data_IF_593114310132
#
_entry.id   IF_593114310132
#
_cell.length_a   1.000
_cell.length_b   1.000
_cell.length_c   1.000
_cell.angle_alpha   90.00
_cell.angle_beta   90.00
_cell.angle_gamma   90.00
#
_symmetry.space_group_name_H-M   'P 1'
#
loop_
_entity.id
_entity.type
_entity.pdbx_description
1 polymer ?
#
# COMPACT_ATOMS: atom_id res chain seq x y z
N UNK A 1 -18.56 -41.34 -8.96
CA UNK A 1 -18.77 -39.30 -9.01
C UNK A 1 -20.28 -39.02 -8.32
N UNK A 2 -20.08 -38.81 -7.16
CA UNK A 2 -21.05 -38.45 -6.38
C UNK A 2 -21.70 -37.25 -6.44
N UNK A 3 -22.95 -37.10 -6.96
CA UNK A 3 -23.68 -36.13 -7.03
C UNK A 3 -23.69 -34.84 -5.54
N UNK A 4 -22.76 -33.87 -5.92
CA UNK A 4 -22.46 -33.19 -4.44
C UNK A 4 -23.69 -32.32 -4.79
N UNK A 5 -25.05 -32.02 -4.52
CA UNK A 5 -26.20 -31.31 -4.41
C UNK A 5 -26.30 -30.61 -3.07
N UNK A 6 -26.95 -29.36 -3.64
CA UNK A 6 -27.23 -28.13 -2.35
C UNK A 6 -27.06 -28.65 -1.09
N UNK A 7 -27.88 -29.96 -1.13
CA UNK A 7 -28.27 -30.56 0.19
C UNK A 7 -27.22 -30.70 1.19
N UNK A 8 -25.94 -30.53 0.19
CA UNK A 8 -24.56 -31.16 0.91
C UNK A 8 -23.70 -29.87 1.70
N UNK A 9 -24.02 -28.48 1.01
CA UNK A 9 -23.84 -26.91 1.68
C UNK A 9 -24.74 -26.78 3.00
N UNK A 10 -25.77 -27.25 2.61
CA UNK A 10 -27.21 -26.77 3.54
C UNK A 10 -26.79 -27.92 4.83
N UNK A 11 -26.65 -29.03 4.80
CA UNK A 11 -26.12 -29.98 6.41
C UNK A 11 -25.34 -29.54 6.78
N UNK A 12 -24.27 -29.06 6.43
CA UNK A 12 -22.66 -28.43 6.57
C UNK A 12 -22.90 -27.20 7.16
N UNK A 13 -23.91 -26.34 6.77
CA UNK A 13 -23.81 -24.90 7.06
C UNK A 13 -24.66 -24.78 8.53
N UNK A 14 -25.73 -25.78 8.57
CA UNK A 14 -26.47 -26.31 9.63
C UNK A 14 -25.52 -26.94 10.27
N UNK A 15 -24.78 -27.81 10.58
CA UNK A 15 -23.75 -28.14 11.70
C UNK A 15 -22.86 -27.17 11.82
N UNK A 16 -22.51 -26.46 11.33
CA UNK A 16 -21.37 -25.28 11.41
C UNK A 16 -22.24 -24.34 12.43
N UNK A 17 -23.34 -23.52 12.02
CA UNK A 17 -24.22 -22.93 13.13
C UNK A 17 -24.70 -23.48 14.26
N UNK A 18 -25.23 -24.72 14.31
CA UNK A 18 -25.34 -25.58 15.98
C UNK A 18 -24.08 -25.41 16.45
N UNK A 19 -23.01 -25.99 16.20
CA UNK A 19 -21.85 -26.06 16.67
C UNK A 19 -21.36 -24.08 17.47
N UNK A 20 -21.55 -23.12 16.41
CA UNK A 20 -21.50 -22.11 17.02
C UNK A 20 -22.40 -21.55 17.81
N UNK A 21 -23.56 -21.97 18.07
CA UNK A 21 -24.28 -21.63 19.02
C UNK A 21 -24.24 -21.87 20.48
N UNK A 22 -22.87 -23.14 20.55
CA UNK A 22 -22.56 -22.83 22.11
C UNK A 22 -21.63 -22.04 22.60
N UNK A 23 -21.47 -20.86 22.38
CA UNK A 23 -20.80 -19.61 22.08
C UNK A 23 -19.67 -19.53 23.94
N UNK A 24 -20.33 -19.77 25.00
CA UNK A 24 -19.65 -19.60 25.77
C UNK A 24 -19.10 -21.35 26.56
N UNK A 25 -18.76 -22.76 26.22
CA UNK A 25 -19.12 -23.77 26.57
C UNK A 25 -18.28 -24.51 25.26
N UNK A 26 -17.62 -24.12 24.32
CA UNK A 26 -17.36 -24.58 23.25
C UNK A 26 -15.74 -25.87 23.32
N UNK A 27 -16.04 -27.00 23.00
CA UNK A 27 -15.47 -28.22 23.78
C UNK A 27 -13.96 -28.00 22.89
N UNK A 28 -13.19 -28.44 22.86
CA UNK A 28 -12.19 -28.97 22.06
C UNK A 28 -13.03 -29.95 21.16
N UNK A 29 -13.58 -30.63 21.05
CA UNK A 29 -14.02 -31.68 19.99
C UNK A 29 -14.79 -30.37 18.96
N UNK A 30 -15.57 -29.41 19.63
CA UNK A 30 -16.57 -28.81 18.62
C UNK A 30 -15.51 -27.94 18.21
N UNK A 31 -14.25 -27.53 18.59
CA UNK A 31 -13.48 -26.70 17.23
C UNK A 31 -12.97 -27.58 16.58
N UNK A 32 -12.54 -28.77 17.03
CA UNK A 32 -12.07 -29.89 15.63
C UNK A 32 -13.44 -30.27 14.60
N UNK A 33 -14.39 -29.98 14.96
CA UNK A 33 -15.36 -30.06 14.41
C UNK A 33 -15.74 -28.88 13.40
N UNK A 34 -15.87 -27.71 13.99
CA UNK A 34 -15.92 -26.74 13.20
C UNK A 34 -14.84 -26.49 11.97
N UNK A 35 -13.37 -26.38 12.39
CA UNK A 35 -12.33 -26.27 11.43
C UNK A 35 -12.55 -27.78 10.36
N UNK A 36 -13.00 -28.79 10.74
CA UNK A 36 -13.24 -30.17 9.35
C UNK A 36 -14.80 -29.46 8.88
N UNK A 37 -15.98 -28.99 9.35
CA UNK A 37 -16.82 -28.56 8.59
C UNK A 37 -16.57 -27.74 7.52
N UNK A 38 -15.76 -26.43 8.13
CA UNK A 38 -15.08 -25.05 7.16
C UNK A 38 -14.32 -25.31 5.84
N UNK A 39 -13.58 -26.64 6.33
CA UNK A 39 -12.58 -27.31 4.94
C UNK A 39 -13.95 -28.12 4.00
N UNK A 40 -14.33 -28.59 4.58
CA UNK A 40 -15.33 -29.47 3.94
C UNK A 40 -16.18 -27.70 3.16
N UNK A 41 -16.87 -27.26 3.50
CA UNK A 41 -17.46 -26.18 3.02
C UNK A 41 -16.77 -25.73 1.73
N UNK A 42 -15.56 -24.92 2.15
CA UNK A 42 -14.51 -24.32 1.36
C UNK A 42 -14.27 -25.08 0.37
N UNK A 43 -14.06 -26.45 0.40
CA UNK A 43 -13.65 -27.44 -1.30
C UNK A 43 -14.98 -27.71 -1.59
N UNK A 44 -16.12 -27.65 -1.13
CA UNK A 44 -17.06 -27.73 -1.67
C UNK A 44 -18.20 -26.38 -2.65
N UNK A 45 -17.85 -25.55 -1.79
CA UNK A 45 -17.96 -24.10 -2.79
C UNK A 45 -17.20 -24.02 -3.51
N UNK A 46 -15.75 -24.23 -3.49
CA UNK A 46 -14.97 -23.94 -4.85
C UNK A 46 -15.08 -24.97 -5.98
N UNK A 47 -15.48 -26.40 -5.57
CA UNK A 47 -15.93 -26.98 -6.85
C UNK A 47 -17.50 -26.53 -7.45
N UNK A 48 -17.98 -26.18 -6.41
CA UNK A 48 -19.43 -26.03 -7.14
C UNK A 48 -19.15 -24.31 -8.10
N UNK A 49 -18.47 -23.64 -7.82
CA UNK A 49 -17.81 -22.10 -8.80
C UNK A 49 -16.97 -22.55 -9.82
N UNK A 50 -16.85 -24.19 -10.16
CA UNK A 50 -15.54 -24.57 -11.45
C UNK A 50 -16.77 -25.20 -12.04
N UNK A 51 -18.22 -25.56 -11.84
CA UNK A 51 -18.83 -26.26 -12.43
C UNK A 51 -20.23 -25.28 -13.74
N UNK A 52 -20.38 -25.26 -14.97
CA UNK A 52 -21.44 -24.38 -15.73
C UNK A 52 -22.72 -24.47 -15.53
N UNK A 53 -23.22 -25.37 -15.08
CA UNK A 53 -24.87 -25.77 -14.60
C UNK A 53 -24.75 -25.75 -13.26
N UNK A 54 -25.89 -24.79 -12.27
CA UNK A 54 -25.83 -25.37 -11.23
C UNK A 54 -27.57 -25.89 -11.07
N UNK A 55 -27.79 -26.56 -10.85
CA UNK A 55 -29.15 -27.24 -9.98
C UNK A 55 -29.38 -26.75 -8.91
N UNK A 56 -29.11 -25.58 -8.42
CA UNK A 56 -29.16 -24.97 -7.01
C UNK A 56 -30.23 -24.03 -7.10
N UNK A 57 -30.96 -23.73 -5.49
CA UNK A 57 -32.13 -22.70 -5.56
C UNK A 57 -30.86 -21.34 -5.27
N UNK A 58 -30.65 -20.13 -5.85
CA UNK A 58 -30.30 -19.24 -5.75
C UNK A 58 -30.38 -18.92 -4.36
N UNK A 59 -31.92 -18.67 -4.14
CA UNK A 59 -32.91 -17.73 -2.74
C UNK A 59 -32.07 -18.86 -1.78
N UNK A 60 -31.77 -20.32 -2.04
CA UNK A 60 -31.96 -20.89 -0.64
C UNK A 60 -30.46 -20.98 -0.16
N UNK A 61 -29.36 -21.00 -0.89
CA UNK A 61 -28.18 -20.59 -1.13
C UNK A 61 -27.79 -18.97 -0.42
N UNK A 62 -28.35 -18.49 -0.77
CA UNK A 62 -28.41 -16.75 -0.38
C UNK A 62 -29.06 -16.53 1.32
N UNK A 63 -30.09 -16.92 1.54
CA UNK A 63 -31.01 -17.49 3.62
C UNK A 63 -29.56 -18.24 4.30
N UNK A 64 -28.83 -19.51 3.50
CA UNK A 64 -27.82 -19.99 4.22
C UNK A 64 -26.87 -19.36 4.22
N UNK A 65 -26.69 -18.57 3.54
CA UNK A 65 -25.09 -18.06 3.72
C UNK A 65 -25.49 -17.27 4.70
N UNK A 66 -26.65 -16.23 4.89
CA UNK A 66 -27.08 -14.96 5.36
C UNK A 66 -26.98 -15.92 7.03
N UNK A 67 -27.55 -17.23 7.15
CA UNK A 67 -27.38 -17.50 8.23
C UNK A 67 -26.00 -17.54 8.96
N UNK A 68 -25.25 -18.31 8.21
CA UNK A 68 -23.81 -18.80 8.82
C UNK A 68 -23.02 -17.48 8.77
N UNK A 69 -23.36 -16.60 8.19
CA UNK A 69 -22.78 -15.10 8.07
C UNK A 69 -22.75 -14.54 9.91
N UNK A 70 -23.94 -14.86 10.35
CA UNK A 70 -24.26 -14.37 11.30
C UNK A 70 -24.51 -14.92 12.65
N UNK A 71 -24.08 -16.34 12.38
CA UNK A 71 -23.87 -17.39 13.22
C UNK A 71 -22.84 -17.30 14.36
N UNK A 72 -21.41 -16.66 14.13
CA UNK A 72 -20.34 -16.53 14.62
C UNK A 72 -20.47 -14.90 15.54
N UNK A 73 -21.73 -13.87 15.60
CA UNK A 73 -21.55 -12.86 16.11
C UNK A 73 -22.09 -12.59 17.38
N UNK A 74 -21.73 -13.36 17.96
CA UNK A 74 -22.24 -13.89 19.90
C UNK A 74 -20.85 -14.53 20.05
N UNK A 75 -20.31 -15.68 19.27
CA UNK A 75 -18.80 -15.65 20.05
C UNK A 75 -17.43 -14.67 19.46
N UNK A 76 -17.45 -14.16 18.63
CA UNK A 76 -17.09 -12.61 18.41
C UNK A 76 -17.05 -11.41 19.07
N UNK A 77 -18.24 -11.54 20.19
CA UNK A 77 -18.38 -10.68 20.93
C UNK A 77 -18.15 -11.00 22.53
N UNK A 78 -18.26 -12.67 22.58
CA UNK A 78 -17.72 -12.96 23.67
C UNK A 78 -15.90 -12.69 23.80
N UNK A 79 -15.44 -13.22 22.67
CA UNK A 79 -14.31 -13.18 22.42
C UNK A 79 -13.46 -11.64 22.37
N UNK A 80 -13.80 -10.85 21.81
CA UNK A 80 -13.67 -9.44 22.03
C UNK A 80 -13.39 -8.86 23.64
N UNK A 81 -14.45 -9.54 24.62
CA UNK A 81 -14.83 -9.04 26.03
C UNK A 81 -13.73 -9.64 26.77
N UNK A 82 -13.14 -11.56 26.14
CA UNK A 82 -12.09 -12.20 26.72
C UNK A 82 -11.07 -11.35 26.16
N UNK A 83 -10.30 -10.72 25.42
CA UNK A 83 -9.23 -10.12 24.43
C UNK A 83 -8.96 -8.57 25.67
N UNK A 84 -10.28 -8.31 25.86
CA UNK A 84 -10.08 -7.15 27.09
C UNK A 84 -9.89 -7.24 28.12
N UNK A 85 -10.34 -8.23 29.04
CA UNK A 85 -10.03 -8.64 30.05
C UNK A 85 -8.44 -8.97 31.01
N UNK A 86 -8.07 -8.68 29.82
CA UNK A 86 -6.22 -9.15 30.26
C UNK A 86 -6.23 -10.21 31.21
N UNK A 87 -6.37 -11.62 31.04
CA UNK A 87 -5.86 -12.70 31.82
C UNK A 87 -6.51 -12.68 33.45
N UNK A 88 -7.62 -12.68 33.60
CA UNK A 88 -7.49 -13.04 35.36
C UNK A 88 -8.96 -14.12 34.91
N UNK A 89 -9.37 -15.02 35.72
CA UNK A 89 -10.28 -16.19 35.50
C UNK A 89 -10.41 -17.29 34.43
N UNK A 90 -9.74 -18.02 34.62
CA UNK A 90 -10.61 -19.69 33.98
C UNK A 90 -10.38 -20.09 32.49
N UNK A 91 -9.96 -20.68 32.26
CA UNK A 91 -10.05 -21.34 30.84
C UNK A 91 -11.26 -21.79 30.71
N UNK A 92 -11.79 -20.41 30.03
CA UNK A 92 -13.06 -20.19 28.94
C UNK A 92 -12.47 -21.20 27.30
N UNK A 93 -12.99 -21.99 27.25
CA UNK A 93 -12.72 -22.41 26.08
C UNK A 93 -13.39 -21.61 24.91
N UNK A 94 -13.20 -20.97 24.13
CA UNK A 94 -13.94 -20.09 22.99
C UNK A 94 -13.13 -20.50 22.21
N UNK A 95 -14.17 -20.63 20.46
CA UNK A 95 -13.83 -20.40 19.62
C UNK A 95 -12.63 -19.36 18.80
N UNK A 96 -11.51 -20.13 18.33
CA UNK A 96 -10.32 -19.18 17.85
C UNK A 96 -10.97 -18.31 17.15
N UNK A 97 -10.09 -16.80 17.06
CA UNK A 97 -10.20 -15.44 16.04
C UNK A 97 -10.81 -16.39 14.66
N UNK A 98 -9.44 -16.92 14.51
CA UNK A 98 -9.43 -17.65 13.00
C UNK A 98 -10.71 -18.67 12.41
N UNK A 99 -10.98 -19.56 12.77
CA UNK A 99 -12.40 -19.90 12.59
C UNK A 99 -13.61 -18.86 13.02
N UNK A 100 -13.49 -18.16 13.46
CA UNK A 100 -14.82 -17.14 13.39
C UNK A 100 -15.06 -16.54 12.78
N UNK A 101 -13.56 -15.73 11.71
CA UNK A 101 -13.75 -15.08 10.54
C UNK A 101 -13.98 -15.90 9.57
N UNK A 102 -12.91 -16.76 9.67
CA UNK A 102 -13.22 -18.00 8.67
C UNK A 102 -14.31 -18.33 7.92
N UNK A 103 -15.15 -18.94 8.72
CA UNK A 103 -16.66 -18.67 8.77
C UNK A 103 -17.68 -17.61 8.08
N UNK A 104 -17.42 -16.24 8.54
CA UNK A 104 -17.94 -15.84 8.03
C UNK A 104 -17.40 -15.40 6.29
N UNK A 105 -16.02 -15.66 6.21
CA UNK A 105 -15.66 -15.81 4.32
C UNK A 105 -16.36 -16.60 3.64
N UNK A 106 -16.62 -18.51 4.73
CA UNK A 106 -17.50 -19.42 3.85
C UNK A 106 -18.78 -18.91 3.32
N UNK A 107 -19.29 -18.07 4.48
CA UNK A 107 -20.73 -17.78 4.43
C UNK A 107 -20.58 -16.64 3.44
N UNK A 108 -19.39 -15.65 2.91
CA UNK A 108 -19.74 -14.61 1.88
C UNK A 108 -19.13 -15.36 0.82
N UNK A 109 -18.90 -16.62 0.07
CA UNK A 109 -18.22 -17.29 -0.30
C UNK A 109 -19.81 -18.11 -1.19
N UNK A 110 -20.28 -18.64 -0.35
CA UNK A 110 -21.67 -19.43 -0.41
C UNK A 110 -22.52 -18.05 -0.82
N UNK A 111 -23.10 -16.93 -0.62
CA UNK A 111 -23.84 -15.85 -0.90
C UNK A 111 -22.79 -15.61 -2.71
N UNK A 112 -22.01 -15.62 -2.80
CA UNK A 112 -21.31 -15.36 -3.87
C UNK A 112 -22.21 -16.54 -5.19
N UNK A 113 -21.63 -17.68 -4.53
CA UNK A 113 -22.35 -18.97 -5.41
C UNK A 113 -24.08 -18.78 -5.83
N UNK A 114 -24.72 -18.16 -4.93
CA UNK A 114 -26.49 -17.67 -5.23
C UNK A 114 -26.74 -16.99 -6.31
N UNK A 115 -25.59 -15.64 -6.43
CA UNK A 115 -25.86 -14.93 -7.69
C UNK A 115 -25.43 -15.47 -9.22
N UNK A 116 -24.70 -16.23 -8.81
CA UNK A 116 -24.31 -16.92 -10.21
C UNK A 116 -25.79 -17.53 -10.32
N UNK A 117 -26.23 -18.72 -9.65
CA UNK A 117 -27.54 -19.11 -9.54
C UNK A 117 -28.68 -18.33 -10.07
N UNK A 118 -29.16 -17.21 -9.79
CA UNK A 118 -29.93 -16.10 -9.90
C UNK A 118 -30.82 -15.78 -11.37
N UNK A 119 -28.91 -16.27 -12.27
CA UNK A 119 -29.22 -16.29 -13.78
C UNK A 119 -30.23 -17.02 -14.95
N UNK A 120 -30.58 -17.86 -14.16
CA UNK A 120 -31.25 -19.51 -14.77
C UNK A 120 -32.84 -19.15 -14.34
N UNK A 121 -33.35 -18.67 -13.97
CA UNK A 121 -34.90 -18.92 -13.36
C UNK A 121 -35.30 -17.64 -14.91
N UNK A 122 -35.68 -18.42 -16.06
CA UNK A 122 -36.21 -17.99 -17.32
C UNK A 122 -37.58 -17.89 -16.86
N UNK A 123 -37.99 -16.59 -16.77
CA UNK A 123 -39.36 -16.50 -16.74
C UNK A 123 -39.35 -14.94 -16.96
N UNK A 124 -40.34 -14.80 -17.89
CA UNK A 124 -40.47 -13.29 -18.65
C UNK A 124 -41.71 -12.56 -17.44
N UNK A 125 -41.20 -12.13 -16.63
CA UNK A 125 -41.95 -11.21 -15.64
C UNK A 125 -41.57 -10.18 -14.63
N UNK A 126 -41.60 -9.35 -15.21
CA UNK A 126 -42.03 -7.73 -14.41
C UNK A 126 -40.53 -7.15 -14.08
N UNK A 127 -39.84 -7.02 -15.31
CA UNK A 127 -38.63 -6.66 -15.40
C UNK A 127 -37.84 -5.83 -14.01
N UNK A 128 -38.57 -4.98 -13.65
CA UNK A 128 -38.27 -3.54 -12.84
C UNK A 128 -37.26 -4.21 -11.51
N UNK A 129 -38.51 -5.10 -11.04
CA UNK A 129 -39.07 -5.18 -9.28
C UNK A 129 -37.41 -6.49 -9.01
N UNK A 130 -37.27 -7.55 -10.07
CA UNK A 130 -36.26 -8.51 -9.75
C UNK A 130 -34.95 -7.81 -10.04
N UNK A 131 -35.00 -7.24 -11.04
CA UNK A 131 -33.72 -6.55 -10.99
C UNK A 131 -33.41 -5.32 -10.14
N UNK A 132 -34.23 -4.90 -9.01
CA UNK A 132 -33.52 -4.46 -8.42
C UNK A 132 -33.11 -5.33 -6.97
N UNK A 133 -33.97 -5.96 -6.68
CA UNK A 133 -33.91 -7.05 -5.46
C UNK A 133 -32.27 -8.05 -6.17
N UNK A 134 -31.92 -8.39 -6.84
CA UNK A 134 -30.70 -8.50 -7.88
C UNK A 134 -29.48 -7.93 -7.39
N UNK A 135 -29.60 -6.21 -7.45
CA UNK A 135 -29.21 -5.70 -7.21
C UNK A 135 -28.49 -5.64 -5.89
N UNK A 136 -29.79 -5.40 -4.99
CA UNK A 136 -29.76 -5.50 -3.43
C UNK A 136 -28.95 -6.21 -2.85
N UNK A 137 -29.13 -7.53 -3.75
CA UNK A 137 -28.15 -9.00 -3.29
C UNK A 137 -26.94 -9.03 -3.54
N UNK A 138 -26.23 -8.33 -4.76
CA UNK A 138 -25.02 -8.02 -5.38
C UNK A 138 -24.80 -7.04 -4.63
N UNK A 139 -24.84 -6.33 -3.95
CA UNK A 139 -24.48 -4.78 -2.96
C UNK A 139 -24.42 -5.51 -1.75
N UNK A 140 -25.54 -6.50 -0.92
CA UNK A 140 -24.71 -6.96 0.17
C UNK A 140 -24.05 -7.90 0.08
N UNK A 141 -23.96 -9.12 -0.85
CA UNK A 141 -22.96 -9.81 -1.26
C UNK A 141 -21.31 -9.37 -1.14
N UNK A 142 -21.31 -7.99 -1.77
CA UNK A 142 -20.15 -7.34 -1.93
C UNK A 142 -19.87 -7.11 -0.69
N UNK A 143 -20.80 -6.05 -0.02
CA UNK A 143 -20.47 -5.46 1.46
C UNK A 143 -20.08 -6.85 2.36
N UNK A 144 -20.42 -7.93 2.53
CA UNK A 144 -20.15 -8.98 3.31
C UNK A 144 -18.57 -9.49 2.78
N UNK A 145 -18.35 -9.48 1.57
CA UNK A 145 -16.65 -10.00 1.35
C UNK A 145 -15.87 -8.87 1.60
N UNK A 146 -16.36 -7.62 1.83
CA UNK A 146 -15.85 -6.67 2.21
C UNK A 146 -15.58 -6.01 3.64
N UNK A 147 -16.67 -6.15 4.03
CA UNK A 147 -16.41 -6.52 5.86
C UNK A 147 -15.47 -7.07 6.49
N UNK A 148 -15.79 -8.95 5.77
CA UNK A 148 -14.68 -9.61 6.13
C UNK A 148 -13.38 -9.49 5.51
N UNK A 149 -13.02 -8.81 4.50
CA UNK A 149 -11.58 -8.50 4.21
C UNK A 149 -11.37 -7.91 5.39
N UNK A 150 -11.75 -6.57 5.88
CA UNK A 150 -11.30 -5.73 6.79
C UNK A 150 -11.77 -6.40 8.33
N UNK A 151 -12.26 -7.04 8.69
CA UNK A 151 -11.86 -8.29 9.96
C UNK A 151 -10.75 -8.68 9.80
N UNK A 152 -10.34 -9.69 8.59
CA UNK A 152 -9.60 -10.45 8.46
C UNK A 152 -7.87 -9.52 8.60
N UNK A 153 -8.03 -8.46 7.97
CA UNK A 153 -7.10 -7.50 8.21
C UNK A 153 -6.55 -6.92 9.52
N UNK A 154 -7.70 -6.72 10.07
CA UNK A 154 -8.00 -6.55 11.66
C UNK A 154 -7.06 -7.50 12.43
N UNK A 155 -7.46 -8.61 12.13
CA UNK A 155 -7.16 -9.99 12.71
C UNK A 155 -5.76 -10.33 12.63
N UNK A 156 -5.06 -10.21 11.53
CA UNK A 156 -3.60 -10.24 11.02
C UNK A 156 -2.91 -9.74 11.60
N UNK A 157 -3.51 -7.98 12.94
CA UNK A 157 -2.86 -7.32 13.63
C UNK A 157 -2.38 -7.90 14.97
N UNK A 158 -3.71 -8.66 15.14
CA UNK A 158 -3.87 -9.24 16.61
C UNK A 158 -3.21 -10.55 16.71
N UNK A 159 -3.45 -11.64 16.07
CA UNK A 159 -2.68 -12.95 15.77
C UNK A 159 -1.49 -13.18 14.50
N UNK A 160 -0.59 -13.18 15.08
CA UNK A 160 1.05 -13.22 14.35
C UNK A 160 1.15 -14.66 14.27
N UNK A 161 0.51 -15.62 14.85
CA UNK A 161 0.70 -17.06 14.49
C UNK A 161 0.06 -16.78 12.91
N UNK A 162 -1.13 -16.52 12.32
CA UNK A 162 -1.63 -16.83 11.71
C UNK A 162 -2.03 -15.51 10.52
N UNK A 163 -0.63 -14.34 10.62
CA UNK A 163 -0.97 -13.14 10.30
C UNK A 163 -1.20 -13.53 8.12
N UNK A 164 0.29 -14.24 7.52
CA UNK A 164 -0.18 -14.94 6.55
C UNK A 164 -1.14 -14.97 6.09
N UNK A 165 -1.80 -15.96 6.79
CA UNK A 165 -3.13 -16.96 6.25
C UNK A 165 -4.18 -15.73 6.30
N UNK A 166 -4.06 -14.93 7.45
CA UNK A 166 -5.48 -13.65 7.18
C UNK A 166 -5.25 -12.63 5.93
N UNK A 167 -3.76 -12.50 5.76
CA UNK A 167 -3.60 -11.57 4.58
C UNK A 167 -4.12 -12.25 3.30
N UNK A 168 -3.42 -13.48 3.28
CA UNK A 168 -4.11 -13.79 2.02
C UNK A 168 -5.35 -14.06 1.90
N UNK A 169 -6.47 -14.50 2.77
CA UNK A 169 -7.33 -14.58 2.96
C UNK A 169 -8.30 -13.27 2.53
N UNK A 170 -7.64 -12.38 3.41
CA UNK A 170 -8.04 -10.63 3.48
C UNK A 170 -8.26 -10.14 1.74
N UNK A 171 -6.84 -10.89 1.13
CA UNK A 171 -6.85 -10.41 -0.71
C UNK A 171 -7.94 -11.01 -1.13
N UNK A 172 -7.77 -12.44 -0.96
CA UNK A 172 -9.11 -13.22 -1.61
C UNK A 172 -10.60 -12.56 -1.65
N UNK A 173 -10.79 -11.91 -0.34
CA UNK A 173 -11.88 -11.66 -0.05
C UNK A 173 -12.67 -10.05 -0.66
N UNK A 174 -11.06 -9.47 -0.44
CA UNK A 174 -11.37 -7.75 -0.96
C UNK A 174 -11.41 -8.18 -3.26
N UNK A 175 -10.19 -9.19 -3.25
CA UNK A 175 -10.38 -9.17 -4.92
C UNK A 175 -11.89 -9.70 -5.39
N UNK A 176 -12.62 -10.66 -4.38
CA UNK A 176 -14.42 -11.11 -4.80
C UNK A 176 -14.78 -9.78 -4.45
N UNK A 177 -14.86 -9.11 -3.88
CA UNK A 177 -15.64 -7.53 -3.66
C UNK A 177 -15.49 -6.73 -4.65
N UNK A 178 -14.58 -6.76 -5.14
CA UNK A 178 -14.48 -6.21 -6.25
C UNK A 178 -14.39 -6.57 -7.37
N UNK A 179 -14.32 -7.82 -8.07
CA UNK A 179 -14.88 -8.74 -9.00
C UNK A 179 -16.86 -8.52 -8.82
N UNK A 180 -17.11 -8.26 -8.17
CA UNK A 180 -18.64 -7.79 -8.19
C UNK A 180 -18.86 -6.91 -8.20
N UNK A 181 -17.62 -5.57 -7.79
CA UNK A 181 -17.77 -3.81 -8.26
C UNK A 181 -17.94 -4.23 -9.87
N UNK A 182 -16.52 -5.10 -10.24
CA UNK A 182 -16.36 -4.21 -11.80
C UNK A 182 -17.97 -4.36 -12.72
N UNK A 183 -18.45 -5.86 -12.23
CA UNK A 183 -19.75 -6.18 -12.63
C UNK A 183 -20.89 -5.01 -12.51
N UNK A 184 -21.08 -4.86 -11.25
CA UNK A 184 -21.94 -3.48 -10.97
C UNK A 184 -21.79 -2.45 -11.78
N UNK A 185 -20.56 -1.76 -11.70
CA UNK A 185 -20.03 -0.48 -12.14
C UNK A 185 -20.95 1.12 -11.02
N UNK A 186 -20.13 1.78 -11.27
CA UNK A 186 -20.52 2.94 -10.64
C UNK A 186 -21.79 3.93 -11.40
N UNK A 187 -21.87 3.73 -12.83
CA UNK A 187 -23.04 3.97 -13.83
C UNK A 187 -24.28 2.99 -13.83
N UNK A 188 -23.84 2.02 -13.10
CA UNK A 188 -24.68 1.26 -12.85
C UNK A 188 -25.86 1.02 -11.63
N UNK A 189 -24.89 1.35 -10.59
CA UNK A 189 -25.43 1.55 -9.24
C UNK A 189 -26.04 2.95 -9.19
N UNK A 190 -25.76 3.99 -9.23
CA UNK A 190 -26.72 5.12 -9.73
C UNK A 190 -27.70 4.98 -10.52
N UNK A 191 -28.18 3.97 -10.84
CA UNK A 191 -29.43 3.81 -11.50
C UNK A 191 -30.85 3.25 -10.91
N UNK A 192 -30.02 2.77 -9.64
CA UNK A 192 -30.84 2.29 -8.57
C UNK A 192 -31.01 2.66 -7.44
N UNK A 193 -29.93 2.78 -7.35
CA UNK A 193 -29.53 3.27 -5.51
C UNK A 193 -29.32 4.62 -5.81
N UNK A 194 -29.74 5.96 -4.94
CA UNK A 194 -29.75 7.24 -4.64
C UNK A 194 -29.63 7.83 -3.63
N UNK A 195 -29.13 9.17 -3.37
CA UNK A 195 -29.31 9.71 -1.97
C UNK A 195 -28.27 9.33 -0.92
N UNK A 196 -28.71 8.77 0.37
CA UNK A 196 -27.54 8.10 1.33
C UNK A 196 -27.53 6.90 1.44
N UNK A 197 -28.12 6.24 0.25
CA UNK A 197 -28.31 4.66 0.13
C UNK A 197 -26.55 4.43 -0.71
N UNK A 198 -26.66 5.03 -1.46
CA UNK A 198 -25.67 5.66 -2.65
C UNK A 198 -24.39 6.12 -1.94
N UNK A 199 -24.45 7.14 -0.86
CA UNK A 199 -23.50 7.57 -0.38
C UNK A 199 -22.76 6.36 0.45
N UNK A 200 -23.55 5.48 1.27
CA UNK A 200 -22.99 4.24 2.05
C UNK A 200 -22.35 3.32 1.70
N UNK A 201 -23.05 3.24 -0.26
CA UNK A 201 -22.59 1.96 -0.54
C UNK A 201 -20.96 2.17 -0.73
N UNK A 202 -20.66 3.88 -1.59
CA UNK A 202 -19.68 4.46 -2.01
C UNK A 202 -18.69 4.55 -0.50
N UNK A 203 -19.03 4.72 0.64
CA UNK A 203 -18.33 4.75 1.91
C UNK A 203 -17.75 3.13 2.05
N UNK A 204 -18.34 2.31 1.97
CA UNK A 204 -18.25 0.74 2.06
C UNK A 204 -16.74 0.61 1.24
N UNK A 205 -17.22 0.87 0.25
CA UNK A 205 -16.66 0.62 -1.29
C UNK A 205 -15.13 1.00 -1.24
N UNK A 206 -15.03 2.83 -1.32
CA UNK A 206 -13.75 3.55 -0.27
C UNK A 206 -12.84 2.82 0.43
N UNK A 207 -13.61 2.33 1.86
CA UNK A 207 -12.72 1.68 2.47
C UNK A 207 -12.33 0.65 2.27
N UNK A 208 -13.14 -0.63 1.54
CA UNK A 208 -12.92 -1.87 1.15
C UNK A 208 -11.42 -1.61 -0.10
N UNK A 209 -11.30 -0.50 -0.50
CA UNK A 209 -10.09 -0.41 -1.66
C UNK A 209 -8.83 0.07 -1.07
N UNK A 210 -9.22 1.08 -0.04
CA UNK A 210 -8.20 1.48 0.60
C UNK A 210 -7.30 0.27 1.59
N UNK A 211 -8.50 -0.44 2.10
CA UNK A 211 -7.88 -1.67 3.04
C UNK A 211 -7.08 -2.61 2.42
N UNK A 212 -8.26 -3.17 0.84
CA UNK A 212 -7.39 -3.81 -0.01
C UNK A 212 -5.47 -3.18 -0.56
N UNK A 213 -5.33 -2.24 -0.47
CA UNK A 213 -4.31 -1.82 -0.87
C UNK A 213 -3.16 -2.01 0.05
N UNK A 214 -3.55 -1.49 1.35
CA UNK A 214 -2.84 -2.01 2.42
C UNK A 214 -2.65 -3.70 2.51
N UNK A 215 -3.92 -4.40 2.05
CA UNK A 215 -3.17 -5.77 2.47
C UNK A 215 -2.32 -6.38 1.56
N UNK A 216 -2.11 -5.76 0.01
CA UNK A 216 -1.38 -5.81 -1.09
C UNK A 216 0.45 -5.60 -0.45
N UNK A 217 0.54 -3.82 -0.02
CA UNK A 217 1.09 -3.68 0.34
C UNK A 217 1.81 -4.99 1.88
N UNK A 218 1.19 -4.75 2.48
CA UNK A 218 1.53 -6.04 3.97
C UNK A 218 2.27 -7.60 2.58
N UNK A 219 1.45 -7.57 2.03
CA UNK A 219 2.13 -8.99 0.95
C UNK A 219 3.63 -9.22 0.14
N UNK A 220 3.69 -7.83 -0.69
CA UNK A 220 4.70 -7.28 -1.18
C UNK A 220 5.77 -7.05 -0.52
N UNK A 221 5.53 -7.01 0.54
CA UNK A 221 6.74 -7.05 1.53
C UNK A 221 7.50 -8.22 1.91
N UNK A 222 6.68 -9.45 1.95
CA UNK A 222 6.74 -10.90 2.35
C UNK A 222 6.90 -11.56 1.13
N UNK A 223 6.54 -11.62 0.35
CA UNK A 223 6.53 -12.14 -0.88
C UNK A 223 7.27 -11.95 -2.32
N UNK A 224 7.47 -12.82 -3.26
CA UNK A 224 8.60 -12.64 -4.22
C UNK A 224 7.34 -11.83 -5.55
N UNK A 225 6.16 -12.41 -5.17
CA UNK A 225 4.63 -11.81 -6.07
C UNK A 225 4.65 -10.23 -6.40
N UNK A 226 5.55 -9.53 -5.85
CA UNK A 226 5.49 -7.81 -6.04
C UNK A 226 5.18 -7.32 -7.08
N UNK A 227 4.81 -7.67 -8.20
CA UNK A 227 4.31 -7.14 -9.47
C UNK A 227 2.50 -7.85 -9.71
N UNK A 228 2.00 -8.50 -8.95
CA UNK A 228 0.58 -8.96 -9.30
C UNK A 228 0.27 -7.97 -8.01
N UNK A 229 0.72 -7.79 -6.69
CA UNK A 229 0.42 -6.84 -5.92
C UNK A 229 0.07 -5.39 -6.55
N UNK A 230 1.41 -5.06 -7.17
CA UNK A 230 1.20 -3.57 -7.54
C UNK A 230 0.21 -3.63 -8.81
N UNK A 231 -0.23 -4.59 -9.63
CA UNK A 231 -0.94 -4.24 -10.43
C UNK A 231 -2.52 -3.88 -9.85
N UNK A 232 -2.54 -5.10 -8.75
CA UNK A 232 -3.75 -4.78 -8.13
C UNK A 232 -4.46 -3.41 -7.22
N UNK A 233 -2.73 -3.05 -6.74
CA UNK A 233 -2.47 -1.33 -5.71
C UNK A 233 -3.24 -0.47 -6.80
N UNK A 234 -2.61 -0.41 -8.13
CA UNK A 234 -2.61 0.69 -9.39
C UNK A 234 -4.41 0.69 -9.36
N UNK A 235 -4.72 -0.85 -9.78
CA UNK A 235 -6.20 -0.79 -10.27
C UNK A 235 -6.85 -0.38 -9.29
N UNK A 236 -6.72 -0.73 -7.69
CA UNK A 236 -7.65 -0.01 -6.48
C UNK A 236 -7.35 1.31 -6.51
N UNK A 237 -6.34 1.83 -6.77
CA UNK A 237 -6.19 3.75 -7.00
C UNK A 237 -7.24 3.94 -8.34
N UNK A 238 -7.54 3.26 -9.32
CA UNK A 238 -7.77 3.86 -10.47
C UNK A 238 -9.79 4.28 -9.78
N UNK A 239 -9.83 2.79 -9.13
CA UNK A 239 -11.16 2.80 -8.25
C UNK A 239 -11.23 4.00 -7.90
N UNK A 240 -10.36 3.94 -6.83
CA UNK A 240 -10.36 5.38 -5.79
C UNK A 240 -10.78 6.98 -6.22
N UNK A 241 -10.13 6.51 -7.30
CA UNK A 241 -10.25 8.26 -8.37
C UNK A 241 -11.82 8.03 -8.63
N UNK A 242 -12.54 7.35 -9.01
CA UNK A 242 -13.55 7.12 -9.59
C UNK A 242 -15.13 7.52 -8.69
N UNK A 243 -14.46 6.83 -7.44
CA UNK A 243 -15.47 7.67 -6.30
C UNK A 243 -14.94 8.80 -5.26
N UNK A 244 -13.62 9.15 -5.76
CA UNK A 244 -13.23 10.75 -5.06
C UNK A 244 -14.11 12.17 -5.28
N UNK A 245 -15.05 12.27 -6.52
CA UNK A 245 -16.05 12.92 -6.86
C UNK A 245 -16.72 12.89 -5.93
N UNK A 246 -17.47 11.91 -5.40
CA UNK A 246 -18.60 12.00 -4.45
C UNK A 246 -18.19 12.84 -2.77
N UNK A 247 -17.46 12.65 -2.49
CA UNK A 247 -16.89 13.37 -0.91
C UNK A 247 -15.42 14.00 -1.32
N UNK A 248 -15.73 15.27 -0.93
CA UNK A 248 -14.60 16.22 -1.04
C UNK A 248 -13.29 16.20 0.10
N UNK A 249 -13.02 15.37 0.94
CA UNK A 249 -12.22 14.59 1.97
C UNK A 249 -11.75 13.38 0.91
N UNK A 250 -12.28 13.01 0.11
CA UNK A 250 -11.91 11.47 -0.16
C UNK A 250 -10.60 12.10 -1.60
N UNK A 251 -10.55 13.01 -1.92
CA UNK A 251 -9.10 13.68 -3.29
C UNK A 251 -7.92 13.64 -2.16
N UNK A 252 -7.80 14.49 -1.07
CA UNK A 252 -6.91 14.73 -0.37
C UNK A 252 -6.48 12.96 0.30
N UNK A 253 -7.42 12.31 0.83
CA UNK A 253 -7.13 10.83 1.69
C UNK A 253 -6.29 9.66 0.27
N UNK A 254 -7.15 10.07 -1.11
CA UNK A 254 -6.57 9.35 -2.25
C UNK A 254 -4.69 9.68 -2.27
N UNK A 255 -4.70 10.66 -2.77
CA UNK A 255 -3.43 11.82 -2.66
C UNK A 255 -2.24 10.90 -1.38
N UNK A 256 -2.38 11.32 -0.02
CA UNK A 256 -2.08 10.17 1.36
C UNK A 256 -1.18 9.14 1.29
N UNK A 257 -2.96 8.40 0.92
CA UNK A 257 -2.97 6.61 0.14
C UNK A 257 -1.53 6.76 -0.76
N UNK A 258 -1.58 7.26 -2.09
CA UNK A 258 -0.37 7.09 -2.90
C UNK A 258 0.75 7.89 -2.62
N UNK A 259 1.31 8.61 -1.25
CA UNK A 259 2.20 9.12 -1.38
C UNK A 259 2.70 7.75 -0.23
N UNK A 260 2.04 7.02 0.49
CA UNK A 260 2.63 6.12 1.58
C UNK A 260 2.88 5.05 0.78
N UNK A 261 2.11 4.70 -0.37
CA UNK A 261 2.35 3.43 -1.51
C UNK A 261 4.26 3.36 -2.06
N UNK A 262 4.34 4.80 -2.38
CA UNK A 262 5.28 5.34 -3.31
C UNK A 262 6.50 5.45 -2.02
N UNK A 263 6.18 5.78 -0.86
CA UNK A 263 7.27 5.48 0.16
C UNK A 263 7.94 4.58 0.52
N UNK A 264 7.15 3.27 0.50
CA UNK A 264 7.56 2.21 0.71
C UNK A 264 8.05 1.30 -0.31
N UNK A 265 7.18 1.40 -1.20
CA UNK A 265 8.36 1.33 -2.75
C UNK A 265 10.01 1.72 -2.90
N UNK A 266 9.75 2.89 -2.27
CA UNK A 266 11.39 3.71 -2.22
C UNK A 266 12.25 2.84 -1.20
N UNK A 267 12.06 2.28 0.01
CA UNK A 267 12.54 0.94 0.56
C UNK A 267 12.85 0.25 0.73
N UNK A 268 11.70 -0.55 -0.01
CA UNK A 268 11.64 -2.26 -0.46
C UNK A 268 13.04 -2.69 -2.09
N UNK A 269 13.23 -1.18 -2.71
CA UNK A 269 14.08 -1.79 -4.07
C UNK A 269 13.86 -1.99 -4.91
N UNK A 270 12.63 -2.13 -5.07
CA UNK A 270 12.11 -2.70 -6.39
C UNK A 270 11.75 -1.18 -7.14
N UNK A 271 13.23 -0.71 -7.93
CA UNK A 271 12.79 0.98 -8.58
C UNK A 271 12.04 0.87 -10.01
N UNK A 272 11.98 -0.53 -10.45
CA UNK A 272 11.05 -0.83 -11.83
C UNK A 272 9.56 -0.27 -11.71
N UNK A 273 9.17 -0.89 -10.28
CA UNK A 273 7.35 -0.83 -9.78
C UNK A 273 7.51 0.59 -8.87
N UNK A 274 8.25 1.14 -8.35
CA UNK A 274 8.42 2.86 -8.06
C UNK A 274 8.37 3.82 -9.22
N UNK A 275 9.01 3.89 -10.59
CA UNK A 275 8.92 4.50 -11.33
C UNK A 275 7.25 3.92 -11.90
N UNK A 276 6.81 2.89 -12.53
CA UNK A 276 5.46 2.56 -12.94
C UNK A 276 4.77 3.08 -12.27
N UNK A 277 4.88 2.92 -10.89
CA UNK A 277 3.57 3.20 -9.93
C UNK A 277 3.74 4.90 -9.88
N UNK A 278 4.79 5.89 -9.67
CA UNK A 278 4.93 7.31 -9.88
C UNK A 278 4.21 7.94 -10.87
N UNK A 279 4.28 7.30 -11.94
CA UNK A 279 3.66 8.02 -13.32
C UNK A 279 2.34 7.45 -12.99
N UNK A 280 2.10 6.60 -12.89
CA UNK A 280 0.45 6.25 -12.79
C UNK A 280 -0.36 7.30 -11.19
N UNK A 281 0.44 7.34 -10.69
CA UNK A 281 -0.03 8.22 -9.27
C UNK A 281 -0.20 9.64 -9.77
N UNK A 282 1.05 10.23 -9.93
CA UNK A 282 0.93 11.65 -11.70
C UNK A 282 -0.58 12.00 -12.25
N UNK A 283 -0.56 11.09 -13.16
CA UNK A 283 -1.35 10.87 -14.08
C UNK A 283 -2.97 10.64 -13.58
N UNK A 284 -2.73 10.12 -12.14
CA UNK A 284 -4.39 10.03 -11.07
C UNK A 284 -3.99 11.57 -10.60
N UNK A 285 -3.12 12.15 -10.14
CA UNK A 285 -3.51 13.49 -8.84
C UNK A 285 -3.37 14.55 -10.44
N UNK A 286 -3.37 14.49 -11.45
CA UNK A 286 -3.58 15.37 -12.07
C UNK A 286 -4.61 15.63 -12.55
N UNK A 287 -5.60 14.48 -12.62
CA UNK A 287 -6.91 14.37 -13.03
C UNK A 287 -8.11 14.84 -11.91
N UNK A 288 -7.81 14.56 -10.43
CA UNK A 288 -7.93 15.23 -9.28
C UNK A 288 -7.96 16.54 -8.82
N UNK A 289 -7.21 17.63 -10.09
CA UNK A 289 -6.50 18.82 -9.67
C UNK A 289 -7.95 19.36 -9.91
N UNK A 290 -8.69 19.49 -10.80
CA UNK A 290 -10.21 20.53 -10.61
C UNK A 290 -11.09 19.48 -9.76
N UNK A 291 -11.30 18.76 -9.13
CA UNK A 291 -12.15 18.20 -7.74
C UNK A 291 -12.03 18.61 -6.49
N UNK A 292 -11.28 19.15 -5.95
CA UNK A 292 -11.09 20.02 -4.81
C UNK A 292 -11.73 21.11 -4.73
N UNK A 293 -11.29 21.06 -3.18
CA UNK A 293 -11.91 22.67 -2.31
C UNK A 293 -10.36 23.56 -2.66
N UNK A 294 -10.73 24.87 -1.88
CA UNK A 294 -9.70 25.66 -2.18
C UNK A 294 -8.11 25.79 -1.82
N UNK A 295 -7.75 24.87 -0.84
CA UNK A 295 -6.48 24.40 -0.80
C UNK A 295 -6.08 23.21 -1.17
N UNK A 296 -6.83 22.86 -2.13
CA UNK A 296 -6.30 21.65 -2.59
C UNK A 296 -5.31 21.46 -4.00
N UNK A 297 -4.79 22.56 -4.68
CA UNK A 297 -3.83 23.01 -5.27
C UNK A 297 -2.51 23.39 -4.54
N UNK A 298 -2.63 23.52 -3.38
CA UNK A 298 -1.61 23.45 -1.94
C UNK A 298 -1.07 21.65 -2.34
N UNK A 299 -2.23 21.23 -1.55
CA UNK A 299 -1.95 19.75 -1.92
C UNK A 299 -1.48 19.26 -2.77
N UNK A 300 -1.82 19.44 -4.38
CA UNK A 300 -1.49 18.77 -5.24
C UNK A 300 -0.43 19.15 -5.22
N UNK A 301 0.32 20.17 -5.43
CA UNK A 301 1.80 20.65 -6.16
C UNK A 301 2.71 19.83 -4.77
N UNK A 302 2.20 19.89 -3.33
CA UNK A 302 3.21 19.26 -2.27
C UNK A 302 2.69 17.50 -3.04
N UNK A 303 1.97 17.14 -3.21
CA UNK A 303 2.10 16.05 -3.80
C UNK A 303 2.70 15.57 -5.27
N UNK A 304 2.56 16.43 -6.38
CA UNK A 304 3.32 16.13 -7.35
C UNK A 304 5.04 16.07 -7.09
N UNK A 305 5.43 16.99 -6.55
CA UNK A 305 6.93 17.51 -5.88
C UNK A 305 7.37 16.06 -4.85
N UNK A 306 6.71 15.26 -4.41
CA UNK A 306 6.84 14.44 -3.18
C UNK A 306 6.96 13.08 -4.74
N UNK A 307 6.05 13.36 -5.16
CA UNK A 307 5.42 11.80 -6.17
C UNK A 307 7.42 11.50 -7.24
N UNK A 308 7.46 13.26 -7.64
CA UNK A 308 8.64 13.44 -8.58
C UNK A 308 10.02 13.08 -8.21
N UNK A 309 9.97 13.73 -6.96
CA UNK A 309 11.46 13.14 -6.27
C UNK A 309 11.72 11.72 -5.69
N UNK A 310 10.51 10.94 -5.84
CA UNK A 310 10.66 9.67 -5.22
C UNK A 310 11.01 8.99 -6.88
N UNK A 311 10.32 9.68 -7.72
CA UNK A 311 10.66 9.15 -9.41
C UNK A 311 12.15 9.41 -9.68
N UNK A 312 12.63 10.22 -9.65
CA UNK A 312 13.99 11.04 -9.43
C UNK A 312 14.70 9.46 -9.15
N UNK A 313 14.69 9.58 -7.68
CA UNK A 313 15.31 8.72 -6.75
C UNK A 313 16.13 7.34 -7.53
N UNK A 314 14.91 6.97 -7.98
CA UNK A 314 14.61 5.54 -8.42
C UNK A 314 15.43 5.56 -9.70
N UNK A 315 15.17 6.31 -10.85
CA UNK A 315 15.60 6.79 -12.11
C UNK A 315 17.13 7.14 -12.26
N UNK A 316 17.54 7.76 -10.60
CA UNK A 316 18.98 7.67 -10.60
C UNK A 316 19.47 6.38 -9.82
N UNK A 317 18.83 5.79 -9.08
CA UNK A 317 19.24 4.18 -9.16
C UNK A 317 19.69 3.11 -9.89
N UNK A 318 18.61 3.41 -10.91
CA UNK A 318 18.87 2.38 -12.44
C UNK A 318 19.83 2.88 -13.52
N UNK A 319 20.21 4.43 -13.03
CA UNK A 319 20.98 4.91 -14.42
C UNK A 319 20.43 5.86 -15.04
N UNK A 320 19.15 5.92 -15.45
CA UNK A 320 18.34 6.52 -16.84
C UNK A 320 18.22 8.25 -16.94
N UNK A 321 19.43 8.62 -17.33
CA UNK A 321 19.59 9.66 -17.30
C UNK A 321 18.68 10.10 -18.17
N UNK A 322 17.94 10.50 -19.07
CA UNK A 322 17.54 10.93 -19.72
C UNK A 322 16.00 11.10 -19.30
N UNK A 323 15.23 9.89 -18.53
CA UNK A 323 14.16 10.13 -17.59
C UNK A 323 14.48 11.06 -16.23
N UNK A 324 15.48 10.90 -15.62
CA UNK A 324 16.05 11.44 -14.50
C UNK A 324 15.90 13.13 -14.93
N UNK A 325 16.05 13.39 -16.01
CA UNK A 325 16.63 15.18 -16.46
C UNK A 325 15.64 15.41 -16.66
N UNK A 326 14.99 14.07 -17.28
CA UNK A 326 13.08 15.18 -17.74
C UNK A 326 12.01 15.11 -16.42
N UNK A 327 12.51 14.00 -15.75
CA UNK A 327 11.93 14.22 -13.94
C UNK A 327 12.21 15.43 -13.33
N UNK A 328 13.55 15.42 -13.27
CA UNK A 328 14.16 17.15 -12.62
C UNK A 328 13.99 18.55 -12.85
N UNK A 329 13.26 18.08 -14.48
CA UNK A 329 12.87 19.81 -15.40
C UNK A 329 11.02 20.05 -14.61
N UNK A 330 10.67 18.64 -14.05
CA UNK A 330 9.25 18.89 -14.06
C UNK A 330 9.50 19.09 -12.08
N UNK A 331 9.82 19.02 -11.57
CA UNK A 331 9.81 19.22 -10.15
C UNK A 331 10.31 20.69 -9.47
N UNK A 332 8.65 20.77 -9.24
CA UNK A 332 8.69 22.76 -8.61
C UNK A 332 9.38 23.35 -7.94
N UNK A 333 10.06 22.59 -7.03
CA UNK A 333 11.38 22.69 -6.25
C UNK A 333 12.38 22.36 -6.46
N UNK A 334 12.75 22.27 -7.91
CA UNK A 334 14.21 21.08 -8.51
C UNK A 334 15.54 21.98 -7.35
N UNK A 335 15.60 22.91 -7.05
CA UNK A 335 17.07 24.19 -6.74
C UNK A 335 17.07 23.35 -4.69
N UNK A 336 15.97 22.76 -4.78
CA UNK A 336 16.54 22.04 -3.26
C UNK A 336 17.34 21.00 -3.22
N UNK A 337 18.25 21.39 -2.21
CA UNK A 337 19.65 20.40 -2.14
C UNK A 337 19.67 18.95 -2.41
N UNK A 338 18.59 18.57 -1.83
CA UNK A 338 18.54 16.78 -1.49
C UNK A 338 18.45 16.64 -3.53
N UNK A 339 17.54 17.10 -4.08
CA UNK A 339 17.27 17.00 -5.62
C UNK A 339 18.83 17.61 -6.35
N UNK A 340 19.13 18.53 -6.04
CA UNK A 340 20.26 18.48 -6.87
C UNK A 340 21.50 17.99 -6.55
N UNK A 341 21.85 17.45 -5.22
CA UNK A 341 22.59 16.03 -4.82
C UNK A 341 22.67 15.05 -5.25
N UNK A 342 20.93 14.53 -5.58
CA UNK A 342 20.25 13.32 -6.24
C UNK A 342 21.24 13.60 -7.79
N UNK A 343 20.82 14.57 -8.48
CA UNK A 343 21.15 14.95 -9.81
C UNK A 343 23.23 14.57 -10.27
N UNK A 344 23.47 15.38 -9.21
CA UNK A 344 24.70 15.51 -9.12
C UNK A 344 25.64 14.27 -9.27
N UNK A 345 25.05 13.39 -7.90
CA UNK A 345 25.52 11.80 -8.23
C UNK A 345 25.59 11.12 -9.44
N UNK A 346 24.32 11.24 -9.92
CA UNK A 346 23.86 10.82 -11.02
C UNK A 346 25.07 11.42 -12.36
N UNK A 347 25.09 12.46 -12.64
CA UNK A 347 26.24 12.46 -13.51
C UNK A 347 27.88 12.20 -13.15
N UNK A 348 27.61 12.41 -11.93
CA UNK A 348 29.54 11.89 -12.12
C UNK A 348 29.69 10.54 -11.66
N UNK A 349 28.28 9.76 -11.72
CA UNK A 349 28.48 8.01 -12.04
C UNK A 349 28.84 7.92 -13.54
N UNK A 350 27.83 8.80 -14.22
CA UNK A 350 27.64 8.77 -15.84
C UNK A 350 28.74 9.45 -16.46
N UNK A 351 29.75 10.05 -15.50
CA UNK A 351 30.79 10.61 -16.01
C UNK A 351 30.97 12.33 -16.61
N UNK A 352 29.62 12.57 -16.69
CA UNK A 352 29.32 13.97 -16.98
C UNK A 352 29.25 15.34 -15.64
N UNK A 353 30.93 15.23 -16.10
CA UNK A 353 31.32 16.21 -14.78
C UNK A 353 30.97 17.65 -15.12
N UNK A 354 31.00 18.00 -16.35
CA UNK A 354 30.55 19.53 -16.62
C UNK A 354 29.34 19.81 -15.82
N UNK A 355 28.15 18.54 -16.28
CA UNK A 355 26.86 18.77 -15.67
C UNK A 355 27.02 18.53 -13.87
N UNK A 356 27.77 17.82 -13.44
CA UNK A 356 27.97 17.76 -11.96
C UNK A 356 28.18 19.17 -11.28
N UNK A 357 29.47 19.51 -12.13
CA UNK A 357 29.85 20.70 -11.27
C UNK A 357 29.16 21.66 -11.65
N UNK A 358 28.45 21.99 -12.81
CA UNK A 358 27.30 23.24 -12.94
C UNK A 358 26.08 23.27 -11.15
N UNK A 359 25.77 21.67 -11.23
CA UNK A 359 24.74 21.52 -10.51
C UNK A 359 25.76 21.80 -8.66
N UNK A 360 26.79 21.71 -8.30
CA UNK A 360 27.19 21.84 -7.24
C UNK A 360 27.29 23.37 -6.83
N UNK A 361 27.64 24.42 -8.07
CA UNK A 361 27.73 25.64 -8.07
C UNK A 361 26.25 26.18 -7.33
N UNK A 362 25.72 25.10 -8.13
CA UNK A 362 23.86 25.74 -7.63
C UNK A 362 23.61 24.94 -5.90
N UNK A 363 24.03 24.35 -5.41
CA UNK A 363 23.79 23.32 -4.55
C UNK A 363 24.67 24.58 -3.46
N UNK A 364 26.03 25.15 -3.75
CA UNK A 364 26.56 25.96 -2.87
C UNK A 364 25.88 27.21 -2.54
N UNK A 365 25.31 28.01 -3.47
CA UNK A 365 24.36 28.66 -3.33
C UNK A 365 23.24 28.70 -2.33
N UNK A 366 22.44 27.49 -2.16
CA UNK A 366 21.97 26.85 -0.99
C UNK A 366 22.30 27.20 0.51
N UNK A 367 21.42 27.40 1.29
CA UNK A 367 21.86 27.36 2.43
C UNK A 367 21.93 25.95 3.61
N UNK A 368 22.47 25.10 3.33
CA UNK A 368 22.53 23.95 3.28
C UNK A 368 24.04 23.44 3.26
N UNK A 369 24.95 23.68 4.00
CA UNK A 369 26.56 23.04 4.18
C UNK A 369 26.58 21.56 4.41
N UNK A 370 25.81 20.95 4.73
CA UNK A 370 26.00 19.50 5.23
C UNK A 370 25.42 18.96 3.40
N UNK A 371 24.69 19.14 2.85
CA UNK A 371 24.57 18.48 1.67
C UNK A 371 25.59 19.14 0.68
N UNK A 372 25.74 20.26 0.67
CA UNK A 372 26.91 20.71 -0.03
C UNK A 372 28.57 19.77 -0.06
N UNK A 373 28.73 19.90 1.23
CA UNK A 373 30.03 19.61 1.68
C UNK A 373 30.22 17.85 1.34
N UNK A 374 28.74 17.11 1.34
CA UNK A 374 28.81 15.53 0.54
C UNK A 374 28.79 15.66 -1.35
N UNK A 375 28.58 16.40 -1.83
CA UNK A 375 28.58 16.85 -2.88
C UNK A 375 29.75 16.85 -3.83
N UNK A 376 30.46 17.84 -3.23
CA UNK A 376 31.73 18.56 -2.80
C UNK A 376 32.88 17.01 -3.08
N UNK A 377 32.15 16.56 -1.80
CA UNK A 377 33.40 15.08 -2.00
C UNK A 377 32.92 14.14 -3.20
N UNK A 378 31.82 13.57 -3.37
CA UNK A 378 31.21 12.96 -4.16
C UNK A 378 31.60 13.21 -5.64
N UNK A 379 31.63 14.50 -6.43
CA UNK A 379 32.36 15.11 -7.01
C UNK A 379 34.38 14.70 -6.85
N UNK A 380 34.96 15.08 -6.22
CA UNK A 380 36.42 15.24 -6.12
C UNK A 380 36.54 13.44 -5.98
N UNK A 381 35.87 12.82 -5.28
CA UNK A 381 36.48 11.29 -5.43
C UNK A 381 36.55 10.42 -6.67
N UNK A 382 35.05 10.82 -7.26
CA UNK A 382 35.18 10.58 -8.58
C UNK A 382 36.39 10.86 -9.47
N UNK A 383 36.98 11.97 -9.06
CA UNK A 383 38.04 12.30 -10.05
C UNK A 383 39.32 12.21 -9.35
N UNK A 384 39.24 11.17 -8.50
CA UNK A 384 40.22 10.89 -7.56
C UNK A 384 41.18 12.07 -7.02
N UNK A 385 40.44 12.82 -6.38
CA UNK A 385 41.08 13.87 -5.99
C UNK A 385 42.24 14.46 -6.72
N UNK A 386 41.72 14.74 -7.78
CA UNK A 386 43.28 15.18 -9.06
C UNK A 386 42.99 17.29 -8.98
N UNK A 387 43.68 17.74 -9.17
CA UNK A 387 43.47 19.51 -9.14
C UNK A 387 42.08 20.05 -9.49
N UNK A 388 41.32 19.51 -10.75
CA UNK A 388 40.36 19.60 -10.88
C UNK A 388 39.14 19.13 -9.44
N UNK A 389 39.37 18.10 -8.69
CA UNK A 389 38.47 17.56 -8.05
C UNK A 389 39.00 18.19 -6.63
N UNK A 390 40.34 18.55 -6.64
CA UNK A 390 40.04 19.84 -5.24
C UNK A 390 39.75 20.83 -5.28
N UNK A 391 39.99 21.79 -6.70
CA UNK A 391 38.99 23.01 -6.68
C UNK A 391 37.61 22.91 -6.32
N UNK A 392 37.07 21.91 -6.92
CA UNK A 392 35.81 22.37 -6.15
C UNK A 392 35.45 22.51 -4.33
N UNK A 393 36.22 22.35 -3.47
CA UNK A 393 36.56 22.18 -1.78
C UNK A 393 37.06 23.63 -2.06
N UNK A 394 37.66 24.70 -2.59
CA UNK A 394 37.80 25.93 -2.54
C UNK A 394 36.62 26.38 -2.95
N UNK A 395 35.97 26.68 -3.92
CA UNK A 395 34.95 26.70 -4.48
C UNK A 395 33.47 26.70 -3.11
N UNK A 396 33.81 25.72 -2.60
CA UNK A 396 32.79 25.48 -1.39
C UNK A 396 33.09 26.82 -0.07
N UNK A 397 34.67 26.67 0.15
CA UNK A 397 35.08 27.23 0.84
C UNK A 397 34.93 28.78 0.63
N UNK A 398 34.70 29.13 -0.50
CA UNK A 398 34.59 30.61 -1.00
C UNK A 398 32.77 31.43 -0.81
N UNK A 399 31.86 29.89 -1.11
CA UNK A 399 30.51 29.88 -0.19
C UNK A 399 30.16 29.97 1.01
N UNK A 400 31.34 29.02 1.63
CA UNK A 400 30.71 29.11 3.47
C UNK A 400 32.09 29.21 4.32
N UNK A 401 32.65 30.69 3.98
CA UNK A 401 33.73 30.43 4.16
C UNK A 401 33.83 30.45 6.23
N UNK A 402 32.97 30.43 6.94
CA UNK A 402 32.86 30.39 8.16
C UNK A 402 32.75 28.89 8.85
N UNK A 403 32.86 27.89 7.45
CA UNK A 403 33.27 26.68 7.66
C UNK A 403 34.04 26.42 7.26
N UNK A 404 35.36 26.95 6.78
CA UNK A 404 36.44 26.51 6.51
C UNK A 404 37.50 25.44 7.33
N UNK A 405 37.57 25.63 8.21
CA UNK A 405 38.14 24.55 8.97
C UNK A 405 37.19 23.11 8.81
N UNK A 406 35.74 22.85 9.10
CA UNK A 406 35.47 21.59 8.50
C UNK A 406 35.37 21.19 7.25
N UNK A 407 35.18 21.99 6.37
CA UNK A 407 35.26 21.97 4.27
C UNK A 407 37.23 21.14 4.63
N UNK A 408 38.44 21.78 5.65
CA UNK A 408 38.88 21.33 4.98
C UNK A 408 40.02 20.19 5.94
N UNK A 409 39.15 19.57 7.31
CA UNK A 409 39.29 18.47 7.71
C UNK A 409 38.47 17.49 6.93
N UNK A 410 37.48 17.82 6.21
CA UNK A 410 36.68 16.30 5.78
C UNK A 410 37.23 16.11 4.55
N UNK A 411 38.19 17.34 3.78
CA UNK A 411 38.98 16.91 3.01
C UNK A 411 40.16 16.68 2.82
N UNK A 412 41.12 16.55 4.27
CA UNK A 412 41.85 15.84 5.15
C UNK A 412 41.64 14.47 4.97
N UNK A 413 40.74 14.45 5.93
CA UNK A 413 40.17 13.07 6.11
C UNK A 413 40.25 12.14 5.00
N UNK A 414 39.39 12.11 3.55
CA UNK A 414 39.05 11.76 2.35
C UNK A 414 40.94 11.30 1.73
N UNK A 415 42.00 12.65 1.36
CA UNK A 415 42.89 12.28 1.02
C UNK A 415 43.15 11.56 1.80
N UNK A 416 43.22 10.71 2.92
CA UNK A 416 44.44 9.99 4.65
C UNK A 416 44.08 8.31 3.59
N UNK A 417 42.74 8.49 3.13
CA UNK A 417 42.37 7.07 2.31
C UNK A 417 43.05 6.84 0.95
N UNK A 418 43.42 7.75 0.52
CA UNK A 418 44.18 7.60 -0.66
C UNK A 418 46.03 7.37 -0.70
N UNK A 419 46.59 6.59 -1.09
CA UNK A 419 47.87 6.47 -0.60
C UNK A 419 48.58 6.96 -1.39
N UNK A 420 48.60 7.67 -2.28
CA UNK A 420 49.46 8.39 -2.90
C UNK A 420 49.10 10.07 -2.26
N UNK A 421 47.91 10.47 -1.82
CA UNK A 421 47.67 11.69 -1.14
C UNK A 421 47.61 11.53 0.64
N UNK A 422 48.37 10.54 1.05
CA UNK A 422 48.35 10.73 2.73
C UNK A 422 49.54 11.73 3.28
N UNK A 423 50.59 11.88 2.47
CA UNK A 423 51.13 13.08 2.76
C UNK A 423 50.71 14.76 2.73
N UNK A 424 49.89 14.61 1.51
CA UNK A 424 48.93 16.10 1.41
C UNK A 424 47.92 15.83 2.70
N UNK A 425 47.63 15.09 2.63
CA UNK A 425 46.36 14.72 3.76
C UNK A 425 47.24 15.56 5.55
N UNK A 426 48.38 14.86 5.48
CA UNK A 426 48.81 15.04 6.99
C UNK A 426 49.23 16.69 6.92
N UNK A 427 49.58 17.05 5.50
CA UNK A 427 50.21 18.73 5.48
C UNK A 427 48.66 19.80 5.75
N UNK A 428 47.70 19.10 5.08
CA UNK A 428 46.54 19.37 5.48
C UNK A 428 46.11 20.03 6.88
N UNK A 429 46.33 18.91 7.48
CA UNK A 429 46.32 18.33 9.11
C UNK A 429 46.76 19.67 9.80
N UNK A 430 48.41 19.16 9.43
CA UNK A 430 48.67 20.39 10.22
C UNK A 430 48.46 22.18 10.19
N UNK A 431 48.51 22.26 8.54
CA UNK A 431 47.83 23.71 8.03
C UNK A 431 47.15 24.10 8.95
N UNK A 432 45.66 23.51 9.04
CA UNK A 432 44.52 23.87 10.17
C UNK A 432 44.65 23.63 11.63
N UNK A 433 45.26 22.91 11.57
CA UNK A 433 45.99 22.70 13.77
C UNK A 433 47.00 24.21 13.76
N UNK A 434 47.92 24.52 13.22
CA UNK A 434 48.21 25.67 13.26
C UNK A 434 47.35 27.12 13.41
N UNK A 435 46.73 27.13 12.68
CA UNK A 435 45.64 28.44 12.61
C UNK A 435 44.79 28.73 13.65
N UNK A 436 44.89 27.11 14.33
CA UNK A 436 43.82 26.81 15.71
C UNK A 436 44.36 27.32 16.99
N UNK A 437 45.75 27.09 17.05
CA UNK A 437 46.64 27.52 17.91
C UNK A 437 47.30 29.05 17.76
N UNK A 438 47.02 30.24 16.54
CA UNK A 438 47.31 31.03 16.60
C UNK A 438 45.76 32.02 16.67
N UNK A 439 44.96 31.35 16.81
CA UNK A 439 43.33 32.17 17.02
C UNK A 439 43.22 31.91 18.87
N UNK A 440 43.89 30.96 19.18
CA UNK A 440 43.51 30.80 21.27
C UNK A 440 44.23 31.33 21.52
N UNK A 441 46.26 32.00 21.37
CA UNK A 441 46.46 32.29 22.07
C UNK A 441 46.44 34.46 21.28
N UNK A 442 44.90 35.02 20.94
CA UNK A 442 44.71 36.20 20.74
C UNK A 442 43.46 36.37 21.44
N UNK A 443 42.94 35.46 22.01
CA UNK A 443 41.87 35.92 23.28
C UNK A 443 42.19 35.52 24.53
#
# INVERSE_FOLDING_TARGET
>A
MQEEDTSTILKRVVTATELLARTTEASTDDIVALSRVLEELQRVVENFGKQRVLELSGTQLMNIGVELYNAPRASLRVLAQVEKAKRNDGQRTSFSRYSLVLTRFVAAKIMGLSLICFKDDGAQEKSGEKSMQFMDECVDVLRSFGRVGMLMLQSASIDSEKCEEYLSLAKESFSSAMQLWSRIGLSHLTKFKQSLELEDIVDDLWDFCVDRVRVLQLLAQRSDNSLEESRDIVSSLHELKMLAPYKILYASTLLDLMKSVSDEYRHVAPHELQVSFAEEALRVGESLENDGDENFPELITSFKQHMLVNLLQSLCASGDIERAETSYQLIPDNRDPKVLLLMNKLYVDSKQFEKAHRLLQLLFQQDCFDDAIVGARTFAQALSFSDKGLNIYRELADNYGDADFAINVDLACNLAFIESKRYDSIDELKRIGSVKQSTANTS
#
